data_IF_811843453489
#
_entry.id   IF_811843453489
#
_cell.length_a   1.000
_cell.length_b   1.000
_cell.length_c   1.000
_cell.angle_alpha   90.00
_cell.angle_beta   90.00
_cell.angle_gamma   90.00
#
_symmetry.space_group_name_H-M   'P 1'
#
loop_
_entity.id
_entity.type
_entity.pdbx_description
1 polymer ?
#
# COMPACT_ATOMS: atom_id res chain seq x y z
N UNK A 1 -69.55 29.51 -38.13
CA UNK A 1 -69.19 29.25 -37.12
C UNK A 1 -67.90 29.05 -36.21
N UNK A 2 -66.96 29.93 -36.37
CA UNK A 2 -65.81 28.99 -35.86
C UNK A 2 -65.49 28.74 -34.16
N UNK A 3 -65.33 27.94 -33.69
CA UNK A 3 -65.64 27.55 -32.03
C UNK A 3 -64.30 26.96 -32.01
N UNK A 4 -63.49 28.75 -31.90
CA UNK A 4 -62.38 28.30 -30.91
C UNK A 4 -62.04 28.19 -29.89
N UNK A 5 -61.15 26.69 -29.83
CA UNK A 5 -61.50 26.06 -28.41
C UNK A 5 -60.01 27.16 -27.37
N UNK A 6 -60.66 27.94 -26.63
CA UNK A 6 -59.55 28.86 -25.59
C UNK A 6 -59.16 27.30 -25.04
N UNK A 7 -58.07 26.76 -25.42
CA UNK A 7 -56.87 26.26 -24.34
C UNK A 7 -56.65 27.13 -23.12
N UNK A 8 -57.01 26.62 -21.73
CA UNK A 8 -56.91 27.45 -20.64
C UNK A 8 -55.74 27.57 -20.06
N UNK A 9 -55.13 28.31 -19.35
CA UNK A 9 -54.34 27.93 -18.65
C UNK A 9 -53.81 26.94 -18.10
N UNK A 10 -54.53 26.15 -17.30
CA UNK A 10 -53.95 24.93 -17.05
C UNK A 10 -53.85 23.61 -17.84
N UNK A 11 -53.87 23.77 -18.46
CA UNK A 11 -53.68 23.06 -19.78
C UNK A 11 -51.63 23.74 -20.44
N UNK A 12 -51.84 24.46 -20.48
CA UNK A 12 -50.42 25.15 -20.88
C UNK A 12 -49.48 25.23 -20.02
N UNK A 13 -50.51 24.78 -18.41
CA UNK A 13 -49.52 24.53 -16.92
C UNK A 13 -49.01 23.30 -16.71
N UNK A 14 -50.03 22.23 -17.41
CA UNK A 14 -49.77 20.92 -16.94
C UNK A 14 -48.65 19.91 -17.88
N UNK A 15 -48.43 20.79 -19.40
CA UNK A 15 -47.44 20.74 -20.45
C UNK A 15 -46.38 21.00 -19.96
N UNK A 16 -46.60 22.34 -19.33
CA UNK A 16 -45.08 22.86 -18.93
C UNK A 16 -44.42 22.32 -17.74
N UNK A 17 -45.45 21.98 -16.90
CA UNK A 17 -44.76 21.17 -15.69
C UNK A 17 -44.38 19.35 -15.94
N UNK A 18 -44.96 18.85 -17.15
CA UNK A 18 -44.62 17.43 -18.06
C UNK A 18 -43.07 17.42 -18.36
N UNK A 19 -42.41 18.60 -19.12
CA UNK A 19 -41.77 18.89 -19.92
C UNK A 19 -40.51 19.68 -18.92
N UNK A 20 -40.65 20.34 -17.89
CA UNK A 20 -39.56 20.19 -16.49
C UNK A 20 -39.15 19.09 -15.97
N UNK A 21 -40.34 18.04 -15.59
CA UNK A 21 -40.38 17.25 -15.42
C UNK A 21 -39.18 16.09 -15.87
N UNK A 22 -39.51 16.28 -17.01
CA UNK A 22 -38.70 15.71 -18.12
C UNK A 22 -37.33 15.91 -18.36
N UNK A 23 -36.82 16.79 -18.38
CA UNK A 23 -35.75 17.46 -18.28
C UNK A 23 -34.68 17.50 -17.23
N UNK A 24 -35.70 17.25 -15.58
CA UNK A 24 -34.68 17.06 -14.46
C UNK A 24 -34.70 15.30 -14.46
N UNK A 25 -35.35 14.61 -15.10
CA UNK A 25 -35.09 12.84 -15.06
C UNK A 25 -34.60 12.55 -15.88
N UNK A 26 -33.97 13.53 -17.10
CA UNK A 26 -32.74 13.06 -18.01
C UNK A 26 -31.29 13.98 -17.52
N UNK A 27 -30.83 14.67 -16.22
CA UNK A 27 -30.30 15.04 -15.96
C UNK A 27 -29.50 13.52 -14.93
N UNK A 28 -30.57 13.43 -13.91
CA UNK A 28 -30.73 12.73 -12.41
C UNK A 28 -30.03 11.13 -13.10
N UNK A 29 -30.71 10.93 -14.34
CA UNK A 29 -30.48 9.34 -14.97
C UNK A 29 -29.31 9.71 -15.21
N UNK A 30 -28.29 10.51 -16.52
CA UNK A 30 -27.40 10.42 -16.57
C UNK A 30 -26.22 10.69 -15.58
N UNK A 31 -26.32 11.47 -14.47
CA UNK A 31 -25.32 11.59 -13.32
C UNK A 31 -25.73 9.94 -13.07
N UNK A 32 -26.97 9.36 -12.58
CA UNK A 32 -26.65 7.90 -12.23
C UNK A 32 -25.59 7.34 -12.77
N UNK A 33 -25.94 7.14 -14.14
CA UNK A 33 -24.98 6.50 -15.29
C UNK A 33 -23.35 6.65 -15.06
N UNK A 34 -23.02 8.26 -15.25
CA UNK A 34 -22.01 8.37 -15.08
C UNK A 34 -21.08 7.60 -13.23
N UNK A 35 -21.80 7.64 -12.51
CA UNK A 35 -21.24 7.25 -11.16
C UNK A 35 -21.22 6.12 -11.26
N UNK A 36 -22.01 5.04 -11.75
CA UNK A 36 -22.30 3.72 -12.06
C UNK A 36 -20.57 2.90 -12.87
N UNK A 37 -20.76 4.21 -14.02
CA UNK A 37 -19.37 3.73 -14.86
C UNK A 37 -17.85 4.01 -13.69
N UNK A 38 -18.49 5.23 -12.98
CA UNK A 38 -16.92 5.33 -11.45
C UNK A 38 -16.55 4.20 -11.06
N UNK A 39 -17.76 4.24 -10.62
CA UNK A 39 -17.82 3.01 -9.30
C UNK A 39 -17.50 1.47 -9.90
N UNK A 40 -17.57 1.35 -11.40
CA UNK A 40 -17.15 0.09 -11.98
C UNK A 40 -15.39 0.09 -11.97
N UNK A 41 -15.08 1.57 -12.56
CA UNK A 41 -14.00 1.66 -12.70
C UNK A 41 -12.54 1.86 -11.37
N UNK A 42 -13.46 2.66 -10.26
CA UNK A 42 -12.88 2.00 -8.82
C UNK A 42 -12.50 0.76 -8.49
N UNK A 43 -13.99 0.02 -8.73
CA UNK A 43 -13.83 -1.73 -8.30
C UNK A 43 -12.73 -1.96 -8.96
N UNK A 44 -12.53 -1.74 -10.60
CA UNK A 44 -11.43 -2.30 -11.50
C UNK A 44 -10.07 -2.09 -10.85
N UNK A 45 -9.42 -0.84 -10.52
CA UNK A 45 -8.56 -0.48 -10.24
C UNK A 45 -8.06 -0.79 -8.84
N UNK A 46 -9.05 -1.15 -7.75
CA UNK A 46 -9.12 -1.52 -6.10
C UNK A 46 -8.76 -3.31 -6.97
N UNK A 47 -8.83 -3.96 -7.90
CA UNK A 47 -8.78 -5.30 -8.07
C UNK A 47 -7.25 -4.86 -8.11
N UNK A 48 -6.81 -4.26 -9.17
CA UNK A 48 -5.42 -3.95 -9.70
C UNK A 48 -4.81 -4.44 -8.46
N UNK A 49 -4.63 -2.97 -7.48
CA UNK A 49 -4.27 -2.42 -6.34
C UNK A 49 -4.10 -3.57 -5.28
N UNK A 50 -4.87 -4.96 -5.27
CA UNK A 50 -4.80 -6.04 -4.68
C UNK A 50 -4.07 -6.96 -4.77
N UNK A 51 -3.82 -6.90 -6.19
CA UNK A 51 -3.06 -8.14 -6.60
C UNK A 51 -1.74 -7.07 -7.17
N UNK A 52 -1.27 -5.98 -6.92
CA UNK A 52 0.00 -5.01 -7.12
C UNK A 52 0.27 -5.75 -5.37
N UNK A 53 -0.71 -5.41 -4.53
CA UNK A 53 0.38 -5.90 -2.99
C UNK A 53 0.09 -7.33 -3.44
N UNK A 54 -0.20 -8.03 -3.44
CA UNK A 54 -0.58 -9.25 -3.48
C UNK A 54 0.82 -10.02 -3.66
N UNK A 55 1.03 -9.48 -5.01
CA UNK A 55 2.50 -9.68 -5.80
C UNK A 55 3.78 -9.18 -5.40
N UNK A 56 3.81 -8.79 -4.32
CA UNK A 56 4.52 -8.52 -3.12
C UNK A 56 4.46 -8.96 -2.16
N UNK A 57 3.91 -8.97 -1.19
CA UNK A 57 3.79 -9.25 -0.16
C UNK A 57 2.52 -10.26 0.32
N UNK A 58 2.53 -11.99 0.67
CA UNK A 58 2.47 -13.12 0.61
C UNK A 58 1.40 -13.10 1.51
N UNK A 59 1.43 -12.86 3.06
CA UNK A 59 0.79 -12.76 4.09
C UNK A 59 1.49 -13.94 5.14
N UNK A 60 0.63 -14.06 5.55
CA UNK A 60 1.44 -15.41 6.29
C UNK A 60 1.43 -16.58 6.33
N UNK A 61 2.85 -17.32 6.43
CA UNK A 61 3.08 -18.92 5.69
C UNK A 61 3.77 -19.90 6.36
N UNK A 62 3.68 -20.75 6.36
CA UNK A 62 4.64 -21.95 7.29
C UNK A 62 5.96 -22.39 6.37
N UNK A 63 6.01 -21.98 5.35
CA UNK A 63 6.96 -22.76 4.37
C UNK A 63 7.50 -21.63 3.51
N UNK A 64 8.00 -21.72 2.82
CA UNK A 64 8.99 -20.95 1.72
C UNK A 64 7.99 -21.10 0.11
N UNK A 65 7.58 -20.39 -0.12
CA UNK A 65 6.72 -20.66 -1.06
C UNK A 65 6.98 -20.54 -2.70
N UNK A 66 6.36 -21.59 -3.57
CA UNK A 66 7.28 -21.66 -4.38
C UNK A 66 7.04 -20.77 -5.78
N UNK A 67 5.15 -20.38 -5.30
CA UNK A 67 4.29 -19.16 -6.07
C UNK A 67 3.90 -18.00 -5.60
N UNK A 68 4.02 -17.01 -5.71
CA UNK A 68 2.76 -16.27 -5.30
C UNK A 68 1.30 -16.30 -5.14
N UNK A 69 1.00 -15.49 -4.20
CA UNK A 69 -0.72 -15.64 -4.24
C UNK A 69 -1.37 -15.62 -5.57
N UNK A 70 -0.67 -14.99 -6.65
CA UNK A 70 -1.51 -15.04 -7.70
C UNK A 70 -1.51 -16.37 -9.04
N UNK A 71 -0.10 -17.17 -8.54
CA UNK A 71 -0.13 -17.94 -8.80
C UNK A 71 1.47 -17.90 -9.72
N UNK A 72 2.03 -17.00 -9.62
CA UNK A 72 3.18 -16.55 -10.54
C UNK A 72 4.82 -17.05 -9.93
N UNK A 73 5.45 -17.28 -10.31
CA UNK A 73 7.06 -17.18 -9.40
C UNK A 73 6.86 -16.16 -8.70
N UNK A 74 7.81 -16.28 -7.86
CA UNK A 74 8.38 -15.32 -6.98
C UNK A 74 9.50 -13.96 -7.42
N UNK A 75 9.40 -12.98 -7.24
CA UNK A 75 9.84 -12.01 -7.52
C UNK A 75 10.94 -11.35 -6.44
N UNK A 76 12.19 -11.17 -6.82
CA UNK A 76 12.96 -10.70 -6.16
C UNK A 76 12.58 -9.14 -5.37
N UNK A 77 12.72 -9.27 -3.56
CA UNK A 77 11.90 -8.50 -3.41
C UNK A 77 10.67 -8.45 -2.42
N UNK A 78 10.16 -9.82 -3.01
CA UNK A 78 9.16 -10.20 -2.36
C UNK A 78 9.14 -10.04 -1.14
N UNK A 79 7.75 -10.39 -0.13
CA UNK A 79 8.24 -10.77 1.26
C UNK A 79 7.30 -11.46 1.24
N UNK A 80 7.00 -12.51 2.97
CA UNK A 80 6.11 -13.35 3.64
C UNK A 80 6.60 -13.06 5.26
N UNK A 81 5.35 -13.44 5.96
CA UNK A 81 6.23 -13.38 7.40
C UNK A 81 5.70 -15.24 7.60
N UNK A 82 6.90 -15.83 7.99
CA UNK A 82 6.97 -17.24 8.50
C UNK A 82 6.36 -17.39 9.59
N UNK A 83 5.14 -17.55 9.73
CA UNK A 83 4.42 -18.13 11.28
C UNK A 83 4.79 -19.42 12.12
N UNK A 84 5.58 -20.01 11.36
CA UNK A 84 6.37 -21.15 12.82
C UNK A 84 7.75 -20.73 12.97
N UNK A 85 8.79 -19.94 12.13
CA UNK A 85 10.03 -19.55 12.69
C UNK A 85 9.33 -17.61 13.56
N UNK A 86 8.39 -17.54 13.17
CA UNK A 86 8.19 -15.43 13.45
C UNK A 86 9.33 -15.14 13.14
N UNK A 87 9.25 -14.81 11.87
CA UNK A 87 10.53 -13.90 11.21
C UNK A 87 9.70 -13.31 9.59
N UNK A 88 10.22 -12.43 9.29
CA UNK A 88 10.40 -11.85 7.66
C UNK A 88 10.67 -12.79 6.55
N UNK A 89 10.64 -13.20 5.64
CA UNK A 89 11.14 -14.00 4.91
C UNK A 89 11.27 -12.98 3.36
N UNK A 90 12.82 -12.95 2.68
CA UNK A 90 12.26 -12.21 1.73
C UNK A 90 13.18 -12.78 0.35
N UNK A 91 12.69 -12.80 -0.91
CA UNK A 91 13.12 -13.51 -1.87
C UNK A 91 13.85 -12.71 -2.59
N UNK A 92 15.14 -13.30 -2.49
CA UNK A 92 16.63 -12.85 -3.26
C UNK A 92 16.65 -12.67 -4.39
N UNK A 93 15.77 -13.15 -5.28
CA UNK A 93 15.55 -14.22 -6.61
C UNK A 93 16.26 -15.19 -6.96
N UNK A 94 17.01 -16.13 -5.88
CA UNK A 94 17.10 -17.35 -6.08
C UNK A 94 16.22 -18.08 -5.00
N UNK A 95 16.72 -17.38 -4.03
CA UNK A 95 16.20 -18.25 -2.39
C UNK A 95 15.48 -17.27 -1.43
N UNK A 96 14.54 -17.96 -0.57
CA UNK A 96 14.51 -17.30 0.51
C UNK A 96 15.08 -16.97 1.42
N UNK A 97 15.12 -16.17 1.77
CA UNK A 97 15.83 -15.64 3.50
C UNK A 97 15.42 -15.09 4.25
N UNK A 98 15.77 -14.53 5.38
CA UNK A 98 15.44 -14.15 6.79
C UNK A 98 15.16 -12.88 5.93
N UNK A 99 14.63 -11.89 6.30
CA UNK A 99 15.05 -10.62 6.30
C UNK A 99 15.69 -9.75 7.99
N UNK A 100 16.49 -10.20 7.80
CA UNK A 100 17.90 -9.74 8.90
C UNK A 100 18.60 -8.46 7.94
N UNK A 101 18.45 -7.25 9.40
CA UNK A 101 19.34 -6.10 8.93
C UNK A 101 20.86 -6.55 9.13
N UNK A 102 21.47 -6.47 8.36
CA UNK A 102 22.59 -6.74 8.17
C UNK A 102 23.66 -5.84 8.47
N UNK A 103 23.08 -5.64 10.31
CA UNK A 103 24.38 -4.45 11.31
C UNK A 103 25.19 -5.40 12.54
N UNK A 104 26.29 -6.39 11.79
CA UNK A 104 26.90 -6.41 13.02
C UNK A 104 26.90 -5.83 14.16
N UNK A 105 26.28 -5.79 15.15
CA UNK A 105 26.65 -5.07 16.10
C UNK A 105 27.44 -5.60 17.43
N UNK A 106 28.85 -4.76 16.98
CA UNK A 106 30.62 -5.43 18.03
C UNK A 106 30.08 -4.55 18.70
N UNK A 107 29.80 -5.34 20.07
CA UNK A 107 30.02 -4.69 21.90
C UNK A 107 31.71 -4.70 21.60
N UNK A 108 32.30 -3.27 22.24
CA UNK A 108 33.46 -3.51 22.79
C UNK A 108 33.31 -3.41 24.37
N UNK A 109 33.79 -4.08 25.55
CA UNK A 109 34.09 -3.54 27.03
C UNK A 109 34.87 -3.18 27.84
N UNK A 110 35.22 -2.15 27.84
CA UNK A 110 36.04 -1.20 28.45
C UNK A 110 36.16 -0.95 29.86
N UNK A 111 36.80 -0.92 31.03
CA UNK A 111 36.55 -0.45 31.88
C UNK A 111 37.53 0.85 32.53
N UNK A 112 36.94 1.71 32.66
CA UNK A 112 37.84 2.96 33.14
C UNK A 112 38.46 2.87 34.90
N UNK A 113 39.78 2.78 34.91
CA UNK A 113 40.46 3.04 36.27
C UNK A 113 41.00 4.21 36.70
N UNK A 114 41.21 4.93 35.98
CA UNK A 114 42.50 6.30 35.98
C UNK A 114 41.58 7.64 35.20
N UNK A 115 40.46 7.65 35.32
CA UNK A 115 39.52 9.03 34.47
C UNK A 115 39.79 8.81 32.71
N UNK A 116 39.73 7.58 32.30
CA UNK A 116 39.61 7.56 30.83
C UNK A 116 38.59 8.66 30.31
N UNK A 117 39.05 9.34 29.42
CA UNK A 117 38.25 10.27 28.49
C UNK A 117 37.94 9.03 27.15
N UNK A 118 39.29 8.36 27.02
CA UNK A 118 39.21 7.60 25.39
C UNK A 118 39.61 6.07 25.68
N UNK A 119 39.39 5.35 25.00
CA UNK A 119 39.50 4.02 24.89
C UNK A 119 40.02 3.34 23.29
N UNK A 120 41.20 2.89 23.89
CA UNK A 120 41.92 2.11 22.37
C UNK A 120 42.30 0.95 22.54
N UNK A 121 42.53 -0.03 21.52
CA UNK A 121 43.14 -1.00 21.68
C UNK A 121 42.23 -1.72 21.88
N UNK A 122 42.46 -3.58 22.51
CA UNK A 122 41.90 -4.64 23.15
C UNK A 122 40.85 -4.22 24.07
N UNK A 123 39.85 -5.08 24.16
CA UNK A 123 38.21 -4.74 25.40
C UNK A 123 38.95 -5.97 25.97
N UNK A 124 38.27 -6.29 26.98
CA UNK A 124 38.32 -7.47 28.26
C UNK A 124 38.08 -8.72 27.31
N UNK A 125 37.83 -8.90 25.84
CA UNK A 125 38.11 -9.95 25.41
C UNK A 125 38.92 -10.18 23.94
N UNK A 126 39.98 -9.26 23.96
CA UNK A 126 40.90 -9.35 23.32
C UNK A 126 40.29 -8.59 21.84
N UNK A 127 39.18 -8.08 21.70
CA UNK A 127 38.88 -7.45 20.47
C UNK A 127 38.90 -5.81 20.09
N UNK A 128 39.86 -5.71 19.29
CA UNK A 128 40.17 -4.26 19.02
C UNK A 128 39.41 -3.31 18.22
N UNK A 129 38.95 -2.43 19.22
CA UNK A 129 38.01 -0.84 18.72
C UNK A 129 38.95 -0.45 17.91
N UNK A 130 38.62 -0.24 16.44
CA UNK A 130 39.21 0.72 15.78
C UNK A 130 38.24 1.74 15.00
N UNK A 131 38.11 3.13 15.61
CA UNK A 131 37.26 4.26 15.65
C UNK A 131 38.05 5.53 14.94
N UNK A 132 38.15 6.46 14.21
CA UNK A 132 38.55 7.50 13.97
C UNK A 132 38.15 8.74 14.91
N UNK A 133 39.22 9.04 16.08
CA UNK A 133 38.86 10.21 16.83
C UNK A 133 39.39 11.33 16.19
N UNK A 134 37.86 12.21 15.69
CA UNK A 134 37.74 13.37 15.66
C UNK A 134 38.51 14.29 16.76
N UNK A 135 38.93 15.51 16.37
CA UNK A 135 38.83 16.86 17.23
C UNK A 135 37.91 17.48 16.35
N UNK A 136 36.60 18.16 17.36
CA UNK A 136 35.23 19.15 17.28
C UNK A 136 36.57 20.13 16.68
N UNK A 137 36.36 20.73 15.49
CA UNK A 137 36.76 22.37 15.14
C UNK A 137 35.40 23.13 15.92
#
# INVERSE_FOLDING_TARGET
MHHGGCKGPDEARARTAGLRVRALQGPAAQTSAENAASASNDAADAVTKINEFKGIYYGGLTADPATDPLGAAPNAGDFYFNTVSKKFRSYDGTAWTDMVSVGTLKRFIFSATAGQTTFTGADAFAKTLAYRSGIAE
#
